data_IF_231715930134
#
_entry.id   IF_231715930134
#
_cell.length_a   1.000
_cell.length_b   1.000
_cell.length_c   1.000
_cell.angle_alpha   90.00
_cell.angle_beta   90.00
_cell.angle_gamma   90.00
#
_symmetry.space_group_name_H-M   'P 1'
#
loop_
_entity.id
_entity.type
_entity.pdbx_description
1 polymer ?
#
# COMPACT_ATOMS: atom_id res chain seq x y z
N UNK A 1 -4.25 4.17 -9.84
CA UNK A 1 -3.18 4.77 -10.23
C UNK A 1 -1.94 5.44 -10.40
N UNK A 2 -0.71 5.00 -10.34
CA UNK A 2 0.22 5.71 -10.15
C UNK A 2 0.81 6.44 -11.35
N UNK A 3 1.75 7.76 -11.01
CA UNK A 3 2.25 8.36 -12.11
C UNK A 3 3.41 7.68 -13.09
N UNK A 4 4.10 6.76 -12.12
CA UNK A 4 4.90 5.84 -12.71
C UNK A 4 4.99 4.45 -12.10
N UNK A 5 5.60 3.42 -12.93
CA UNK A 5 5.95 2.29 -12.28
C UNK A 5 6.07 1.02 -12.73
N UNK A 6 7.20 -0.07 -12.50
CA UNK A 6 7.78 -0.95 -13.44
C UNK A 6 7.15 -2.31 -12.20
N UNK A 7 6.80 -3.28 -13.03
CA UNK A 7 6.86 -4.63 -12.46
C UNK A 7 7.68 -5.54 -13.19
N UNK A 8 8.21 -6.67 -12.23
CA UNK A 8 8.94 -7.43 -12.59
C UNK A 8 8.40 -9.08 -12.35
N UNK A 9 8.33 -9.57 -13.61
CA UNK A 9 7.97 -10.70 -13.70
C UNK A 9 8.62 -11.81 -13.30
N UNK A 10 9.57 -11.85 -12.93
CA UNK A 10 10.33 -12.94 -12.80
C UNK A 10 10.59 -12.92 -11.29
N UNK A 11 10.60 -11.60 -10.20
CA UNK A 11 10.78 -11.57 -8.69
C UNK A 11 9.18 -10.99 -8.66
N UNK A 12 8.20 -11.17 -9.25
CA UNK A 12 6.77 -10.60 -8.99
C UNK A 12 6.62 -9.62 -8.01
N UNK A 13 7.94 -8.21 -8.37
CA UNK A 13 7.96 -7.53 -7.52
C UNK A 13 7.30 -6.12 -8.47
N UNK A 14 6.79 -4.88 -7.67
CA UNK A 14 6.07 -3.90 -8.28
C UNK A 14 6.46 -2.47 -7.87
N UNK A 15 6.88 -1.35 -7.68
CA UNK A 15 7.47 -0.51 -7.74
C UNK A 15 6.36 0.35 -8.31
N UNK A 16 5.38 1.82 -7.64
CA UNK A 16 4.75 2.84 -7.80
C UNK A 16 4.92 3.98 -7.24
N UNK A 17 4.92 4.82 -8.41
CA UNK A 17 5.29 5.90 -7.31
C UNK A 17 4.76 7.24 -8.09
N UNK A 18 4.38 8.33 -7.35
CA UNK A 18 4.19 9.68 -8.04
C UNK A 18 2.65 9.39 -7.88
N UNK A 19 1.75 9.47 -6.63
CA UNK A 19 0.75 9.41 -5.80
C UNK A 19 0.03 7.98 -6.85
N UNK A 20 -0.03 7.36 -5.74
CA UNK A 20 -0.36 5.81 -5.62
C UNK A 20 -1.59 5.66 -5.65
N UNK A 21 -2.94 5.49 -6.20
CA UNK A 21 -4.11 4.96 -5.70
C UNK A 21 -4.40 3.71 -6.18
N UNK A 22 -4.69 2.45 -5.48
CA UNK A 22 -5.17 1.12 -5.28
C UNK A 22 -6.65 1.04 -4.98
N UNK A 23 -7.18 0.44 -5.33
CA UNK A 23 -8.74 0.15 -5.32
C UNK A 23 -8.56 -1.76 -5.23
N UNK A 24 -9.54 -2.16 -4.28
CA UNK A 24 -9.22 -3.63 -4.22
C UNK A 24 -11.13 -3.65 -3.85
N UNK A 25 -11.29 -5.11 -3.97
CA UNK A 25 -13.02 -5.13 -3.47
C UNK A 25 -13.52 -4.65 -2.24
N UNK A 26 -12.55 -4.75 -1.13
CA UNK A 26 -12.50 -4.41 0.28
C UNK A 26 -11.94 -3.58 0.58
N UNK A 27 -10.90 -2.84 -0.03
CA UNK A 27 -10.39 -2.06 0.45
C UNK A 27 -9.74 -0.95 -1.06
N UNK A 28 -9.61 0.15 -0.34
CA UNK A 28 -8.81 1.36 -1.00
C UNK A 28 -7.65 2.17 -0.29
N UNK A 29 -6.62 2.50 -0.91
CA UNK A 29 -5.40 2.76 -0.62
C UNK A 29 -4.80 4.31 -1.37
N UNK A 30 -4.62 5.24 -0.59
CA UNK A 30 -3.38 6.38 -1.16
C UNK A 30 -2.42 6.53 -0.61
N UNK A 31 -1.27 6.84 -1.50
CA UNK A 31 -0.33 6.40 -0.93
C UNK A 31 0.95 7.39 -2.18
N UNK A 32 2.06 7.80 -1.26
CA UNK A 32 2.86 8.41 -2.28
C UNK A 32 3.31 7.60 -3.17
N UNK A 33 4.04 6.31 -2.93
CA UNK A 33 4.84 5.22 -3.40
C UNK A 33 4.20 3.86 -2.91
N UNK A 34 4.02 2.83 -3.75
CA UNK A 34 4.02 1.62 -3.16
C UNK A 34 4.77 0.61 -4.03
N UNK A 35 5.50 -0.26 -2.73
CA UNK A 35 6.12 -1.03 -3.49
C UNK A 35 5.48 -2.70 -2.83
N UNK A 36 5.02 -3.67 -4.10
CA UNK A 36 4.47 -5.12 -3.52
C UNK A 36 6.01 -5.93 -3.58
N UNK A 37 6.09 -6.87 -3.47
CA UNK A 37 7.41 -8.14 -3.30
C UNK A 37 5.75 -8.95 -2.84
N UNK A 38 6.34 -10.08 -4.05
CA UNK A 38 6.10 -11.50 -4.14
C UNK A 38 4.06 -11.64 -4.53
N UNK A 39 3.87 -10.50 -4.83
CA UNK A 39 2.18 -10.53 -5.11
C UNK A 39 1.05 -10.42 -3.74
N UNK A 40 2.10 -10.54 -2.02
CA UNK A 40 1.28 -10.81 -0.90
C UNK A 40 1.98 -9.99 0.08
N UNK A 41 2.89 -9.29 0.03
CA UNK A 41 2.95 -8.03 0.61
C UNK A 41 3.38 -7.07 -0.20
N UNK A 42 3.23 -5.38 0.89
CA UNK A 42 3.00 -4.44 0.60
C UNK A 42 3.72 -3.24 1.66
N UNK A 43 4.63 -1.92 0.88
CA UNK A 43 4.77 -1.10 1.30
C UNK A 43 4.19 0.11 0.82
N UNK A 44 3.59 0.87 1.48
CA UNK A 44 3.57 1.99 1.26
C UNK A 44 3.80 3.21 1.66
N UNK A 45 4.00 4.63 1.26
CA UNK A 45 5.11 5.55 2.06
C UNK A 45 4.27 6.61 1.26
N UNK A 46 3.82 7.58 2.52
CA UNK A 46 4.12 9.14 1.26
C UNK A 46 2.19 9.24 1.72
N UNK A 47 2.00 9.71 3.17
CA UNK A 47 0.78 10.12 3.94
C UNK A 47 -0.52 9.18 3.49
N UNK A 48 0.23 7.90 3.56
CA UNK A 48 -0.72 7.28 3.39
C UNK A 48 -2.26 7.18 3.86
N UNK A 49 -2.97 6.66 3.28
CA UNK A 49 -4.96 6.63 3.94
C UNK A 49 -4.84 5.58 2.80
N UNK A 50 -5.70 4.53 3.84
CA UNK A 50 -6.15 3.11 3.96
C UNK A 50 -7.58 3.30 4.48
N UNK A 51 -8.29 2.90 3.47
CA UNK A 51 -9.84 2.47 3.96
C UNK A 51 -10.11 1.26 3.46
N UNK A 52 -10.62 0.22 4.38
CA UNK A 52 -11.39 -1.03 4.41
C UNK A 52 -12.61 -1.10 5.58
N UNK A 53 -13.46 -1.21 4.68
CA UNK A 53 -15.05 -1.18 4.97
C UNK A 53 -15.30 0.28 5.83
N UNK A 54 -15.44 0.11 7.02
CA UNK A 54 -15.75 1.06 7.66
C UNK A 54 -14.66 1.90 8.52
N UNK A 55 -13.63 1.38 8.25
CA UNK A 55 -11.97 1.51 8.95
C UNK A 55 -11.30 2.26 7.83
N UNK A 56 -11.22 3.71 8.37
CA UNK A 56 -9.99 4.74 7.85
C UNK A 56 -8.81 4.32 8.28
N UNK A 57 -7.37 4.37 8.09
CA UNK A 57 -6.22 4.43 8.80
C UNK A 57 -5.44 5.38 8.06
N UNK A 58 -4.36 5.87 8.32
CA UNK A 58 -4.28 7.17 8.01
C UNK A 58 -2.33 6.87 8.64
N UNK A 59 -1.51 7.07 7.91
CA UNK A 59 -0.18 7.23 8.45
C UNK A 59 0.99 7.56 7.75
N UNK A 60 2.22 7.71 7.77
CA UNK A 60 3.28 8.22 7.29
C UNK A 60 3.99 7.02 6.10
N UNK A 61 3.80 5.27 6.83
CA UNK A 61 3.86 4.76 6.32
C UNK A 61 3.46 3.35 6.57
N UNK A 62 2.87 2.63 5.49
CA UNK A 62 2.32 1.24 5.83
C UNK A 62 3.00 -0.18 5.27
N UNK A 63 3.00 -1.23 6.13
CA UNK A 63 3.30 -2.08 5.62
C UNK A 63 2.14 -3.18 5.97
N UNK A 64 1.90 -3.95 4.93
CA UNK A 64 0.90 -5.20 4.82
C UNK A 64 1.58 -6.33 4.37
N UNK A 65 1.10 -7.41 4.71
CA UNK A 65 1.06 -8.99 4.26
C UNK A 65 -0.14 -9.85 4.70
N UNK A 66 -0.26 -9.94 3.46
CA UNK A 66 -1.51 -11.22 2.96
C UNK A 66 -1.45 -12.58 3.86
N UNK A 67 -0.47 -13.02 3.85
CA UNK A 67 0.22 -14.13 4.11
C UNK A 67 0.18 -14.21 6.20
N UNK A 68 0.19 -12.90 6.46
CA UNK A 68 0.06 -12.92 7.66
C UNK A 68 -1.08 -12.42 8.59
N UNK A 69 -2.04 -12.14 7.56
CA UNK A 69 -3.18 -10.57 7.90
C UNK A 69 -2.39 -9.33 8.50
N UNK A 70 -1.39 -9.30 8.66
CA UNK A 70 -1.02 -8.33 9.71
C UNK A 70 -0.87 -7.28 8.80
N UNK A 71 -0.79 -6.11 9.36
CA UNK A 71 -0.73 -4.57 9.24
C UNK A 71 0.41 -3.68 10.10
N UNK A 72 1.04 -3.20 9.84
CA UNK A 72 2.24 -2.28 10.47
C UNK A 72 1.72 -0.58 9.90
N UNK A 73 1.55 0.71 10.73
CA UNK A 73 1.18 1.59 10.03
C UNK A 73 2.18 2.64 10.77
N UNK A 74 2.97 3.24 10.71
CA UNK A 74 4.38 4.04 11.88
C UNK A 74 4.26 5.60 10.66
N UNK A 75 4.63 6.42 11.44
CA UNK A 75 4.61 7.98 11.60
C UNK A 75 2.91 8.33 11.18
N UNK A 76 2.69 9.39 12.34
CA UNK A 76 1.13 10.00 12.31
C UNK A 76 -0.17 8.93 12.44
N UNK A 77 -0.04 7.50 12.77
CA UNK A 77 -0.97 6.63 12.69
C UNK A 77 -1.56 7.02 13.47
N UNK A 78 -3.03 7.05 12.70
CA UNK A 78 -4.58 6.97 13.19
C UNK A 78 -5.64 6.32 12.25
N UNK A 79 -6.77 6.29 13.22
CA UNK A 79 -7.75 5.20 12.87
C UNK A 79 -9.11 6.06 12.85
#
# INVERSE_FOLDING_TARGET
TGANGWYNTKTQEANLDGGVSMIGSDMAMSAQTVHSYNNNKFTANGSVHLQRADRQIFGDSVEYSTDSEYGLVTGNARL
#
